data_IF_771633135029
#
_entry.id   IF_771633135029
#
_cell.length_a   1.000
_cell.length_b   1.000
_cell.length_c   1.000
_cell.angle_alpha   90.00
_cell.angle_beta   90.00
_cell.angle_gamma   90.00
#
_symmetry.space_group_name_H-M   'P 1'
#
loop_
_entity.id
_entity.type
_entity.pdbx_description
1 polymer ?
#
# COMPACT_ATOMS: atom_id res chain seq x y z
N UNK A 1 -31.98 1.68 7.12
CA UNK A 1 -31.26 0.64 7.23
C UNK A 1 -31.03 0.51 5.67
N UNK A 2 -31.63 0.71 4.54
CA UNK A 2 -31.31 0.84 3.33
C UNK A 2 -29.99 1.47 3.16
N UNK A 3 -29.45 3.00 3.73
CA UNK A 3 -27.61 3.03 3.03
C UNK A 3 -26.44 1.97 3.69
N UNK A 4 -26.94 1.39 4.90
CA UNK A 4 -25.90 0.72 5.32
C UNK A 4 -25.47 -0.79 4.48
N UNK A 5 -26.84 -1.31 3.92
CA UNK A 5 -27.01 -2.57 3.33
C UNK A 5 -26.04 -3.06 2.44
N UNK A 6 -25.33 -2.06 1.43
CA UNK A 6 -24.50 -2.40 0.58
C UNK A 6 -23.23 -2.33 0.94
N UNK A 7 -22.73 -1.49 2.28
CA UNK A 7 -21.67 -1.57 2.93
C UNK A 7 -21.41 -2.87 3.32
N UNK A 8 -22.13 -2.72 4.40
CA UNK A 8 -21.96 -3.96 5.28
C UNK A 8 -23.35 -4.64 5.73
N UNK A 9 -23.12 -6.25 5.21
CA UNK A 9 -24.27 -7.00 5.39
C UNK A 9 -23.99 -8.17 6.62
N UNK A 10 -25.57 -8.11 7.46
CA UNK A 10 -25.37 -8.52 8.36
C UNK A 10 -26.34 -10.25 8.52
N UNK A 11 -25.99 -11.13 8.08
CA UNK A 11 -26.43 -12.31 8.37
C UNK A 11 -26.75 -13.48 9.71
N UNK A 12 -27.59 -13.11 10.21
CA UNK A 12 -27.50 -14.54 11.32
C UNK A 12 -27.88 -15.83 11.07
N UNK A 13 -26.54 -16.04 11.83
CA UNK A 13 -25.83 -17.58 11.11
C UNK A 13 -26.81 -18.54 12.04
N UNK A 14 -27.38 -18.31 13.08
CA UNK A 14 -28.36 -19.37 14.09
C UNK A 14 -29.24 -18.47 14.72
N UNK A 15 -30.68 -18.56 14.77
CA UNK A 15 -31.85 -17.85 15.21
C UNK A 15 -32.49 -19.74 15.84
N UNK A 16 -32.98 -18.88 17.19
CA UNK A 16 -33.65 -19.69 18.09
C UNK A 16 -35.18 -19.12 18.43
N UNK A 17 -36.33 -19.23 18.58
CA UNK A 17 -37.38 -18.85 18.80
C UNK A 17 -37.22 -19.70 20.44
N UNK A 18 -37.57 -18.53 21.17
CA UNK A 18 -37.38 -18.82 22.59
C UNK A 18 -38.90 -18.62 23.07
N UNK A 19 -39.64 -20.30 23.07
CA UNK A 19 -40.97 -20.65 23.67
C UNK A 19 -41.20 -19.54 24.81
N UNK A 20 -41.99 -19.45 24.71
CA UNK A 20 -43.17 -18.62 26.30
C UNK A 20 -43.40 -19.83 27.54
N UNK A 21 -42.98 -19.40 28.27
CA UNK A 21 -43.27 -20.07 29.51
C UNK A 21 -45.05 -20.36 29.90
N UNK A 22 -45.35 -21.28 29.53
CA UNK A 22 -47.10 -21.69 29.28
C UNK A 22 -47.78 -20.79 30.99
N UNK A 23 -47.09 -20.80 32.03
CA UNK A 23 -47.53 -20.82 33.17
C UNK A 23 -47.27 -19.02 33.46
N UNK A 24 -47.04 -18.50 32.38
CA UNK A 24 -46.73 -17.03 32.82
C UNK A 24 -47.77 -16.00 31.49
N UNK A 25 -48.57 -17.08 30.86
CA UNK A 25 -49.37 -16.80 30.25
C UNK A 25 -50.63 -16.01 30.62
N UNK A 26 -50.61 -14.89 31.20
CA UNK A 26 -52.80 -14.24 31.05
C UNK A 26 -53.25 -13.92 30.02
N UNK A 27 -54.27 -13.61 30.35
CA UNK A 27 -55.17 -13.15 29.62
C UNK A 27 -54.79 -11.89 28.57
N UNK A 28 -54.20 -11.21 29.41
CA UNK A 28 -53.20 -9.77 29.15
C UNK A 28 -52.05 -9.78 28.72
N UNK A 29 -51.27 -11.08 28.76
CA UNK A 29 -50.47 -11.20 28.27
C UNK A 29 -50.15 -11.50 26.69
N UNK A 30 -49.78 -10.98 25.68
CA UNK A 30 -50.08 -11.46 24.58
C UNK A 30 -48.99 -12.09 24.18
N UNK A 31 -48.87 -13.49 23.66
CA UNK A 31 -47.52 -14.24 22.96
C UNK A 31 -46.71 -13.46 22.24
N UNK A 32 -45.80 -12.98 22.88
CA UNK A 32 -44.73 -12.49 21.97
C UNK A 32 -43.92 -13.33 21.49
N UNK A 33 -43.80 -13.69 19.75
CA UNK A 33 -42.81 -14.43 19.67
C UNK A 33 -41.20 -13.67 19.74
N UNK A 34 -40.19 -14.35 20.81
CA UNK A 34 -39.09 -13.94 20.93
C UNK A 34 -38.24 -14.55 20.12
N UNK A 35 -37.31 -14.04 19.12
CA UNK A 35 -36.61 -14.94 18.31
C UNK A 35 -34.75 -14.16 18.90
N UNK A 36 -34.38 -15.26 19.13
CA UNK A 36 -32.54 -15.19 19.78
C UNK A 36 -31.92 -15.29 18.86
N UNK A 37 -30.95 -14.67 18.56
CA UNK A 37 -30.02 -14.56 17.41
C UNK A 37 -28.46 -14.80 18.48
N UNK A 38 -27.94 -15.71 18.18
CA UNK A 38 -26.46 -15.50 18.92
C UNK A 38 -25.34 -15.53 18.24
N UNK A 39 -25.44 -15.48 16.85
CA UNK A 39 -24.16 -15.56 16.35
C UNK A 39 -24.79 -14.61 14.78
N UNK A 40 -23.90 -13.32 14.70
CA UNK A 40 -24.39 -12.40 12.98
C UNK A 40 -22.80 -13.00 12.28
N UNK A 41 -22.68 -13.65 11.32
CA UNK A 41 -21.90 -13.63 10.12
C UNK A 41 -22.45 -12.22 9.43
N UNK A 42 -20.50 -10.87 9.55
CA UNK A 42 -20.96 -9.69 9.02
C UNK A 42 -19.78 -9.79 8.02
N UNK A 43 -20.36 -9.30 6.74
CA UNK A 43 -19.52 -9.32 5.42
C UNK A 43 -19.30 -7.84 5.24
N UNK A 44 -18.27 -6.91 4.65
CA UNK A 44 -18.18 -6.12 5.05
C UNK A 44 -17.53 -5.35 2.87
N UNK A 45 -18.03 -4.65 2.58
CA UNK A 45 -18.09 -4.64 0.82
C UNK A 45 -16.44 -4.29 0.72
N UNK A 46 -16.14 -4.96 -0.27
CA UNK A 46 -14.76 -4.63 -0.67
C UNK A 46 -14.37 -3.34 -0.83
N UNK A 47 -15.30 -2.29 -1.10
CA UNK A 47 -14.85 -0.87 -1.52
C UNK A 47 -14.93 -0.18 -0.29
N UNK A 48 -14.48 -0.88 0.87
CA UNK A 48 -14.63 -0.36 1.98
C UNK A 48 -13.73 -1.08 3.29
N UNK A 49 -12.66 -1.59 2.21
CA UNK A 49 -11.57 -2.77 3.06
C UNK A 49 -10.16 -1.47 1.86
N UNK A 50 -9.64 -0.94 2.66
CA UNK A 50 -8.26 -0.37 2.23
C UNK A 50 -7.31 -1.56 2.60
N UNK A 51 -7.26 -2.68 1.71
CA UNK A 51 -6.29 -3.58 1.58
C UNK A 51 -4.60 -3.30 1.79
N UNK A 52 -4.18 -3.41 2.97
CA UNK A 52 -2.72 -3.22 3.05
C UNK A 52 -1.63 -3.75 2.75
N UNK A 53 -1.86 -3.49 1.20
CA UNK A 53 -1.22 -4.65 0.07
C UNK A 53 0.41 -4.58 0.58
N UNK A 54 0.77 -3.10 1.04
CA UNK A 54 2.06 -2.49 1.22
C UNK A 54 3.10 -2.84 2.53
N UNK A 55 2.35 -3.33 3.17
CA UNK A 55 2.90 -3.94 4.93
C UNK A 55 4.18 -4.90 4.59
N UNK A 56 4.50 -5.60 3.32
CA UNK A 56 5.50 -6.34 3.31
C UNK A 56 7.00 -5.31 2.88
N UNK A 57 6.36 -4.15 2.28
CA UNK A 57 7.31 -3.34 1.50
C UNK A 57 7.57 -2.11 2.63
N UNK A 58 7.22 -2.10 4.04
CA UNK A 58 7.04 -0.99 4.61
C UNK A 58 8.95 -1.28 6.08
N UNK A 59 8.68 -2.64 5.91
CA UNK A 59 10.93 -2.68 6.23
C UNK A 59 11.90 -2.36 5.45
N UNK A 60 11.83 -2.53 4.02
CA UNK A 60 12.70 -2.10 3.07
C UNK A 60 12.94 -0.82 2.98
N UNK A 61 11.30 -0.12 3.01
CA UNK A 61 11.15 1.38 2.61
C UNK A 61 11.75 1.97 3.74
N UNK A 62 11.90 1.47 5.41
CA UNK A 62 12.49 2.31 6.30
C UNK A 62 14.02 1.92 5.84
N UNK A 63 14.47 0.90 5.79
CA UNK A 63 15.79 0.77 5.43
C UNK A 63 16.37 1.82 4.23
N UNK A 64 15.78 1.84 3.34
CA UNK A 64 15.74 2.78 2.10
C UNK A 64 16.29 4.68 2.66
N UNK A 65 15.09 4.57 3.56
CA UNK A 65 14.97 6.19 4.10
C UNK A 65 15.67 5.99 4.93
N UNK A 66 16.39 5.48 6.28
CA UNK A 66 17.67 5.11 7.25
C UNK A 66 18.78 5.16 6.44
N UNK A 67 18.94 4.74 5.80
CA UNK A 67 20.25 4.65 4.39
C UNK A 67 20.39 6.21 3.89
N UNK A 68 19.57 6.60 3.25
CA UNK A 68 19.26 8.10 2.50
C UNK A 68 19.10 9.35 3.55
N UNK A 69 18.97 9.17 5.33
CA UNK A 69 18.97 10.16 6.37
C UNK A 69 20.71 10.21 6.64
N UNK A 70 21.20 8.69 6.68
CA UNK A 70 22.63 8.64 7.05
C UNK A 70 23.61 9.09 5.75
N UNK A 71 23.65 8.87 4.69
CA UNK A 71 24.45 8.96 3.49
C UNK A 71 24.20 10.69 3.65
N UNK A 72 23.36 11.44 2.86
CA UNK A 72 22.79 12.91 3.26
C UNK A 72 23.58 13.27 4.00
N UNK A 73 23.25 13.17 5.33
CA UNK A 73 24.27 13.48 6.31
C UNK A 73 25.62 13.67 6.20
N UNK A 74 26.33 12.58 5.79
CA UNK A 74 27.57 12.21 5.79
C UNK A 74 28.59 13.26 4.30
N UNK A 75 26.96 13.36 3.47
CA UNK A 75 27.39 14.43 2.53
C UNK A 75 27.52 15.70 2.65
N UNK A 76 26.90 16.20 4.12
CA UNK A 76 27.16 17.86 4.30
C UNK A 76 25.74 17.92 4.16
N UNK A 77 24.64 17.23 3.80
CA UNK A 77 23.38 17.42 3.12
C UNK A 77 22.42 17.72 4.63
N UNK A 78 22.46 18.57 4.97
CA UNK A 78 21.74 18.76 6.50
C UNK A 78 19.94 19.18 6.26
N UNK A 79 19.47 18.10 5.82
CA UNK A 79 17.99 17.61 5.41
C UNK A 79 16.93 18.08 6.32
N UNK A 80 16.08 19.18 6.17
CA UNK A 80 14.77 19.62 7.57
C UNK A 80 14.12 18.73 6.89
N UNK A 81 13.40 18.66 7.89
CA UNK A 81 11.96 17.21 8.32
C UNK A 81 11.31 17.38 7.29
N UNK A 82 10.96 18.59 6.62
CA UNK A 82 10.28 18.81 5.11
C UNK A 82 10.54 18.18 4.00
N UNK A 83 12.22 18.10 3.97
CA UNK A 83 12.60 17.82 2.49
C UNK A 83 13.04 16.26 2.50
N UNK A 84 12.73 15.46 3.98
CA UNK A 84 13.09 13.89 4.12
C UNK A 84 11.63 13.61 4.06
N UNK A 85 10.24 14.37 4.27
CA UNK A 85 9.20 13.84 4.01
C UNK A 85 9.11 14.26 2.12
N UNK A 86 9.46 14.91 1.91
CA UNK A 86 9.20 15.12 0.13
C UNK A 86 9.62 13.86 -0.74
N UNK A 87 11.37 13.58 -0.24
CA UNK A 87 12.28 12.91 -0.80
C UNK A 87 11.57 11.28 -0.39
N UNK A 88 10.92 11.06 0.85
CA UNK A 88 10.25 9.49 0.52
C UNK A 88 8.77 9.71 0.14
N UNK A 89 8.07 10.89 -0.02
CA UNK A 89 7.03 11.04 -0.76
C UNK A 89 7.01 10.51 -2.49
N UNK A 90 7.84 11.28 -3.00
CA UNK A 90 8.86 11.16 -4.32
C UNK A 90 9.07 9.30 -4.78
N UNK A 91 9.93 9.20 -3.51
CA UNK A 91 10.30 7.74 -3.48
C UNK A 91 8.76 6.46 -3.79
N UNK A 92 7.84 6.94 -2.97
CA UNK A 92 7.00 6.43 -2.72
C UNK A 92 6.09 6.06 -4.17
N UNK A 93 6.12 7.37 -4.85
CA UNK A 93 5.59 7.96 -5.98
C UNK A 93 5.73 7.26 -6.90
N UNK A 94 7.18 7.33 -7.50
CA UNK A 94 8.01 6.99 -8.07
C UNK A 94 8.41 5.98 -8.34
N UNK A 95 8.89 5.02 -7.16
CA UNK A 95 9.25 3.93 -7.24
C UNK A 95 8.14 3.08 -6.42
N UNK A 96 7.83 2.87 -5.14
CA UNK A 96 7.43 1.94 -4.44
C UNK A 96 5.76 1.59 -5.05
N UNK A 97 5.38 2.76 -5.59
CA UNK A 97 3.66 2.44 -6.13
C UNK A 97 3.92 1.36 -7.65
N UNK A 98 4.90 1.06 -8.21
CA UNK A 98 5.33 0.56 -9.15
C UNK A 98 6.11 -1.14 -8.62
N UNK A 99 6.85 -0.84 -7.53
CA UNK A 99 7.78 -1.86 -7.28
C UNK A 99 6.26 -3.05 -6.82
N UNK A 100 4.96 -2.71 -5.98
CA UNK A 100 3.77 -3.61 -5.84
C UNK A 100 3.77 -4.30 -6.87
N UNK A 101 3.67 -3.79 -7.91
CA UNK A 101 3.35 -5.11 -9.25
C UNK A 101 4.92 -6.09 -9.71
N UNK A 102 5.53 -6.06 -8.95
CA UNK A 102 6.83 -6.55 -9.99
C UNK A 102 6.44 -8.24 -9.57
N UNK A 103 6.61 -9.44 -9.90
CA UNK A 103 6.19 -10.62 -9.44
C UNK A 103 6.73 -11.25 -8.51
N UNK A 104 8.06 -10.87 -7.51
CA UNK A 104 8.68 -11.53 -6.81
C UNK A 104 9.10 -10.21 -5.77
N UNK A 105 8.74 -10.92 -4.59
CA UNK A 105 9.23 -9.79 -3.54
C UNK A 105 10.80 -9.92 -3.14
N UNK A 106 11.37 -10.24 -4.46
CA UNK A 106 13.11 -10.33 -4.17
C UNK A 106 13.45 -8.79 -5.14
N UNK A 107 12.34 -8.73 -6.43
CA UNK A 107 11.96 -8.06 -7.70
C UNK A 107 11.88 -6.85 -7.18
N UNK A 108 10.82 -6.81 -6.25
CA UNK A 108 10.57 -5.28 -5.61
C UNK A 108 12.05 -4.81 -4.53
N UNK A 109 12.24 -5.94 -3.85
CA UNK A 109 13.58 -5.25 -3.27
C UNK A 109 14.68 -4.39 -3.61
N UNK A 110 14.75 -5.20 -4.59
CA UNK A 110 16.06 -5.18 -5.73
C UNK A 110 15.77 -3.86 -6.01
N UNK A 111 14.84 -3.48 -6.94
CA UNK A 111 14.22 -2.20 -7.61
C UNK A 111 14.29 -1.14 -6.14
N UNK A 112 13.48 -1.86 -4.62
CA UNK A 112 13.35 -0.48 -4.00
C UNK A 112 15.25 0.16 -2.91
N UNK A 113 16.18 -0.71 -3.53
CA UNK A 113 17.81 -0.83 -3.03
C UNK A 113 18.17 -0.22 -4.26
N UNK A 114 18.36 -0.57 -5.58
CA UNK A 114 18.83 -0.03 -6.69
C UNK A 114 18.31 1.84 -6.64
N UNK A 115 17.05 2.15 -6.73
CA UNK A 115 16.35 3.42 -7.17
C UNK A 115 17.26 4.13 -5.71
N UNK A 116 17.33 4.00 -4.58
CA UNK A 116 17.40 4.92 -4.08
C UNK A 116 19.12 4.65 -3.67
N UNK A 117 19.58 3.66 -4.09
CA UNK A 117 21.09 3.48 -3.84
C UNK A 117 21.47 5.07 -5.23
N UNK A 118 20.98 4.28 -6.19
CA UNK A 118 20.86 5.28 -7.05
C UNK A 118 21.33 6.97 -7.41
N UNK A 119 19.73 7.33 -6.57
CA UNK A 119 19.94 8.51 -6.40
C UNK A 119 20.66 9.06 -5.54
N UNK A 120 21.29 8.41 -4.53
CA UNK A 120 21.82 8.71 -3.82
C UNK A 120 23.54 9.04 -4.08
N UNK A 121 23.90 7.74 -4.75
CA UNK A 121 24.95 8.09 -5.91
C UNK A 121 24.85 9.43 -6.32
N UNK A 122 24.32 9.68 -7.77
CA UNK A 122 23.73 11.01 -8.34
C UNK A 122 24.16 12.17 -7.43
N UNK A 123 23.67 11.98 -6.46
CA UNK A 123 23.85 12.96 -5.48
C UNK A 123 25.40 13.63 -5.38
N UNK A 124 25.76 12.30 -4.48
CA UNK A 124 27.05 12.02 -4.36
C UNK A 124 28.27 12.98 -5.18
N UNK A 125 27.66 12.29 -6.13
CA UNK A 125 28.52 12.56 -7.86
C UNK A 125 28.38 13.97 -8.31
N UNK A 126 26.94 14.75 -8.11
CA UNK A 126 26.62 15.64 -8.12
C UNK A 126 27.12 17.11 -7.40
N UNK A 127 26.85 16.88 -6.24
CA UNK A 127 27.70 17.73 -5.13
C UNK A 127 29.26 17.58 -5.05
N UNK A 128 29.90 17.17 -5.63
CA UNK A 128 31.38 17.21 -5.82
C UNK A 128 31.59 18.43 -6.70
N UNK A 129 30.56 18.81 -8.20
CA UNK A 129 30.66 19.25 -9.33
C UNK A 129 30.18 21.06 -9.27
N UNK A 130 28.68 20.65 -8.71
CA UNK A 130 27.54 21.37 -8.62
C UNK A 130 26.93 21.79 -7.27
N UNK A 131 26.54 22.85 -6.94
CA UNK A 131 25.94 23.12 -6.03
C UNK A 131 23.79 22.36 -6.64
N UNK A 132 23.04 21.48 -5.44
CA UNK A 132 21.81 21.45 -5.62
C UNK A 132 20.54 22.34 -5.35
N UNK A 133 20.42 23.43 -6.06
CA UNK A 133 19.39 23.88 -5.11
C UNK A 133 18.17 23.21 -4.45
N UNK A 134 17.53 21.87 -5.21
CA UNK A 134 16.98 20.76 -4.04
C UNK A 134 17.28 19.31 -3.81
N UNK A 135 17.30 19.34 -2.95
CA UNK A 135 17.62 17.68 -3.24
C UNK A 135 16.48 16.92 -3.05
N UNK A 136 15.38 17.22 -2.62
CA UNK A 136 14.36 16.66 -2.99
C UNK A 136 13.78 16.29 -4.25
N UNK A 137 13.83 17.60 -4.97
CA UNK A 137 13.61 17.37 -6.34
C UNK A 137 14.26 16.85 -7.26
N UNK A 138 15.82 17.66 -7.14
CA UNK A 138 17.02 16.49 -7.82
C UNK A 138 16.75 15.08 -7.50
N UNK A 139 16.37 14.46 -6.27
CA UNK A 139 16.18 12.84 -6.05
C UNK A 139 15.03 12.27 -6.86
N UNK A 140 13.98 12.84 -6.41
CA UNK A 140 12.64 13.02 -8.09
C UNK A 140 13.15 12.72 -9.28
N UNK A 141 13.69 13.21 -9.75
CA UNK A 141 14.43 12.63 -10.95
C UNK A 141 14.82 11.97 -11.05
N UNK A 142 16.27 11.54 -9.98
CA UNK A 142 16.40 10.66 -10.29
C UNK A 142 16.08 9.32 -10.18
N UNK A 143 14.91 9.15 -9.26
CA UNK A 143 14.27 8.18 -9.06
C UNK A 143 13.43 7.72 -10.35
N UNK A 144 13.04 8.67 -11.03
CA UNK A 144 12.34 8.48 -12.48
C UNK A 144 13.70 7.64 -13.30
N UNK A 145 14.43 8.22 -13.58
CA UNK A 145 15.70 7.93 -14.50
C UNK A 145 15.86 6.46 -14.28
N UNK A 146 16.13 6.30 -12.42
CA UNK A 146 15.99 4.58 -11.78
C UNK A 146 15.13 3.52 -12.28
N UNK A 147 14.44 4.28 -12.44
CA UNK A 147 12.73 2.81 -13.00
C UNK A 147 13.08 2.85 -14.03
N UNK A 148 13.74 4.11 -15.26
CA UNK A 148 13.50 3.33 -16.38
C UNK A 148 14.72 2.54 -17.04
N UNK A 149 15.97 2.70 -16.05
CA UNK A 149 17.05 1.82 -16.15
C UNK A 149 16.95 0.68 -15.74
N UNK A 150 16.50 0.58 -14.39
CA UNK A 150 15.80 -0.88 -13.83
C UNK A 150 15.09 -1.81 -14.98
N UNK A 151 14.29 -0.77 -15.44
CA UNK A 151 12.98 -1.80 -16.60
C UNK A 151 14.14 -2.34 -17.70
N UNK A 152 14.94 -1.62 -18.31
CA UNK A 152 15.39 -2.35 -19.24
C UNK A 152 16.44 -2.88 -18.97
N UNK A 153 17.54 -2.91 -17.79
CA UNK A 153 18.66 -3.73 -17.39
C UNK A 153 18.07 -4.92 -16.28
N UNK A 154 17.44 -5.25 -15.94
CA UNK A 154 17.12 -5.98 -14.38
C UNK A 154 16.08 -6.63 -14.72
N UNK A 155 15.03 -6.11 -15.30
CA UNK A 155 13.37 -6.79 -16.05
C UNK A 155 13.40 -7.72 -17.14
N UNK A 156 13.54 -9.08 -17.04
CA UNK A 156 12.88 -9.81 -18.38
C UNK A 156 11.68 -9.51 -18.76
N UNK A 157 11.45 -10.26 -20.15
CA UNK A 157 10.38 -9.77 -21.12
C UNK A 157 9.12 -9.96 -20.41
N UNK A 158 9.64 -11.33 -19.75
CA UNK A 158 8.71 -12.08 -18.99
C UNK A 158 7.82 -11.45 -17.33
N UNK A 159 9.12 -11.11 -16.88
CA UNK A 159 9.25 -10.27 -15.67
C UNK A 159 7.61 -8.83 -15.91
N UNK A 160 8.61 -8.44 -17.38
CA UNK A 160 7.34 -7.09 -17.52
C UNK A 160 6.16 -7.46 -18.32
N UNK A 161 6.53 -8.92 -18.63
CA UNK A 161 5.02 -9.21 -19.13
C UNK A 161 3.84 -9.35 -17.71
N UNK A 162 4.83 -10.04 -16.69
CA UNK A 162 4.10 -10.44 -15.44
C UNK A 162 3.30 -9.00 -14.57
N UNK A 163 4.27 -8.36 -14.92
CA UNK A 163 4.06 -6.64 -14.06
C UNK A 163 2.80 -6.07 -14.67
N UNK A 164 2.77 -5.96 -16.37
CA UNK A 164 1.30 -5.56 -16.72
C UNK A 164 -0.02 -6.07 -16.43
N UNK A 165 0.30 -7.71 -16.21
CA UNK A 165 -0.63 -8.22 -15.80
C UNK A 165 -1.27 -8.30 -14.86
N UNK A 166 -0.04 -7.78 -13.85
CA UNK A 166 -0.55 -7.82 -12.10
C UNK A 166 -1.10 -6.32 -11.98
N UNK A 167 -0.75 -5.46 -12.91
CA UNK A 167 -1.45 -4.14 -12.54
C UNK A 167 -2.75 -4.05 -13.16
N UNK A 168 -2.84 -4.59 -14.54
CA UNK A 168 -4.31 -4.96 -15.03
C UNK A 168 -5.16 -5.89 -14.09
N UNK A 169 -4.86 -6.77 -13.48
CA UNK A 169 -5.86 -7.58 -12.37
C UNK A 169 -6.15 -6.97 -11.43
N UNK A 170 -5.48 -5.43 -10.83
CA UNK A 170 -5.67 -4.83 -9.72
C UNK A 170 -6.85 -3.53 -10.56
N UNK A 171 -6.43 -3.13 -11.92
CA UNK A 171 -6.60 -1.78 -11.71
C UNK A 171 -7.64 -1.45 -13.27
N UNK A 172 -8.05 -2.68 -13.73
CA UNK A 172 -8.72 -2.66 -15.16
C UNK A 172 -8.07 -2.32 -16.62
N UNK A 173 -6.59 -1.58 -16.44
CA UNK A 173 -6.27 -0.80 -17.63
C UNK A 173 -4.64 -1.17 -17.04
N UNK A 174 -4.19 -1.31 -18.87
CA UNK A 174 -2.90 -1.62 -18.71
C UNK A 174 -1.99 -0.51 -18.34
N UNK A 175 -0.50 -0.55 -17.39
CA UNK A 175 0.28 0.76 -16.95
C UNK A 175 1.14 1.47 -18.18
N UNK A 176 0.57 2.89 -18.34
CA UNK A 176 1.83 3.54 -18.55
C UNK A 176 3.14 3.83 -18.30
N UNK A 177 3.18 2.90 -17.52
CA UNK A 177 5.15 2.62 -16.88
C UNK A 177 5.80 1.81 -16.88
N UNK A 178 4.90 0.70 -17.81
CA UNK A 178 6.13 -0.35 -18.63
C UNK A 178 5.96 0.00 -19.63
#
# INVERSE_FOLDING_TARGET
MEIIKPIVQFTAIDSKEKNSNESRITSVRKQVKQIIIEKFSVVFSSNCVIENNKKELHRPIAKCRKEAVSRLKHMGQALRKKDKENIMTAFRQEIVDHAVYLPTKQKQNELLIYAMTYALDQVESCTKEKEIFSISAFMRVQFRESWTDFKEKSLSVEERHDTRVNYYKQNGVYPDFM
#
